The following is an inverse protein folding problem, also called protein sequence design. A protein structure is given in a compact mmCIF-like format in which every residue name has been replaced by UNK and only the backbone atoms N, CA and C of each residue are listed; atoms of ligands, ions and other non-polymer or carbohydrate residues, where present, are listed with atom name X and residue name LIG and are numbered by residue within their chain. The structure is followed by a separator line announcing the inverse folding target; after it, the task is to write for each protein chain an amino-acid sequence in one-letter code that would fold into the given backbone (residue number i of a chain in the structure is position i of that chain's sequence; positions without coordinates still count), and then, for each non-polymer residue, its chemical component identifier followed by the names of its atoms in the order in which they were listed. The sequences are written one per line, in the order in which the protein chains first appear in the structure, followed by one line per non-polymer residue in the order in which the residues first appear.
data_IF_614805704362
#
_entry.id   IF_614805704362
#
_cell.length_a   1.000
_cell.length_b   1.000
_cell.length_c   1.000
_cell.angle_alpha   90.00
_cell.angle_beta   90.00
_cell.angle_gamma   90.00
#
_symmetry.space_group_name_H-M   'P 1'
#
loop_
_entity.id
_entity.type
_entity.pdbx_description
1 polymer ?
#
# COMPACT_ATOMS: atom_id res chain seq x y z
N UNK A 1 55.35 2.46 15.50
CA UNK A 1 55.15 1.35 16.73
C UNK A 1 54.08 1.66 17.36
N UNK A 2 53.17 0.28 16.56
CA UNK A 2 52.09 0.29 17.88
C UNK A 2 52.89 -0.09 19.52
N UNK A 3 52.83 -0.04 20.49
CA UNK A 3 52.83 0.03 21.87
C UNK A 3 52.34 -1.58 22.30
N UNK A 4 53.09 -2.66 21.90
CA UNK A 4 52.98 -3.96 22.55
C UNK A 4 52.61 -4.76 24.01
N UNK A 5 51.33 -3.89 24.29
CA UNK A 5 50.91 -4.43 25.45
C UNK A 5 50.39 -5.58 25.96
N UNK A 6 50.66 -6.39 26.20
CA UNK A 6 51.04 -8.04 25.77
C UNK A 6 49.52 -8.48 26.79
N UNK A 7 48.53 -7.58 27.31
CA UNK A 7 48.02 -7.98 28.57
C UNK A 7 46.41 -7.21 27.87
N UNK A 8 46.28 -6.36 26.49
CA UNK A 8 45.15 -6.20 26.33
C UNK A 8 43.89 -7.13 26.12
N UNK A 9 42.89 -7.53 27.20
CA UNK A 9 42.38 -8.09 26.94
C UNK A 9 40.93 -7.22 26.94
N UNK A 10 40.12 -7.36 26.00
CA UNK A 10 38.60 -6.59 25.83
C UNK A 10 37.25 -7.71 25.88
N UNK A 11 36.39 -7.23 26.88
CA UNK A 11 35.16 -8.05 26.66
C UNK A 11 34.22 -7.10 26.82
N UNK A 12 33.60 -8.24 25.57
CA UNK A 12 32.27 -6.82 24.71
C UNK A 12 31.17 -7.48 24.83
N UNK A 13 30.84 -8.89 25.23
CA UNK A 13 29.85 -9.77 25.25
C UNK A 13 28.73 -9.10 25.15
N UNK A 14 27.50 -9.21 25.39
CA UNK A 14 26.15 -8.83 26.06
C UNK A 14 25.92 -6.96 25.89
N UNK A 15 26.62 -6.37 24.78
CA UNK A 15 26.52 -5.37 24.52
C UNK A 15 25.52 -4.86 23.14
N UNK A 16 24.88 -3.67 23.36
CA UNK A 16 23.63 -3.71 22.36
C UNK A 16 24.04 -3.39 20.89
N UNK A 17 24.49 -3.99 20.47
CA UNK A 17 25.25 -3.90 19.06
C UNK A 17 24.17 -3.87 18.10
N UNK A 18 24.62 -2.32 17.11
CA UNK A 18 24.11 -2.29 16.09
C UNK A 18 24.47 -2.86 14.68
N UNK A 19 24.13 -4.13 14.51
CA UNK A 19 25.11 -5.33 13.18
C UNK A 19 24.57 -4.44 12.33
N UNK A 20 25.00 -3.48 11.62
CA UNK A 20 24.51 -3.18 10.03
C UNK A 20 26.00 -3.00 9.36
N UNK A 21 26.17 -2.10 8.24
CA UNK A 21 27.24 -1.59 7.08
C UNK A 21 28.40 -1.23 8.13
N UNK A 22 28.22 -0.27 9.92
CA UNK A 22 29.09 0.43 10.53
C UNK A 22 30.17 -1.04 10.98
N UNK A 23 29.88 -2.00 10.84
CA UNK A 23 30.64 -3.44 11.63
C UNK A 23 31.43 -3.51 10.16
N UNK A 24 31.58 -3.07 9.15
CA UNK A 24 32.65 -3.26 7.65
C UNK A 24 33.81 -3.10 8.93
N UNK A 25 34.22 -2.44 9.79
CA UNK A 25 35.41 -1.73 10.37
C UNK A 25 35.78 -2.83 10.79
N UNK A 26 34.98 -3.16 12.02
CA UNK A 26 35.11 -4.04 13.17
C UNK A 26 35.49 -5.62 12.28
N UNK A 27 34.59 -6.11 11.46
CA UNK A 27 35.12 -7.19 10.97
C UNK A 27 36.51 -7.42 9.98
N UNK A 28 36.43 -5.88 9.01
CA UNK A 28 37.94 -6.01 8.53
C UNK A 28 39.24 -6.21 10.03
N UNK A 29 38.63 -5.39 10.60
CA UNK A 29 40.08 -5.37 12.01
C UNK A 29 40.29 -6.85 12.72
N UNK A 30 39.31 -7.89 13.20
CA UNK A 30 39.16 -9.37 13.46
C UNK A 30 39.73 -10.05 12.14
N UNK A 31 39.50 -9.66 11.03
CA UNK A 31 40.31 -10.49 9.87
C UNK A 31 41.22 -10.43 9.96
N UNK A 32 42.33 -8.94 10.16
CA UNK A 32 43.64 -8.77 9.88
C UNK A 32 44.26 -9.66 11.43
N UNK A 33 43.37 -9.88 12.28
CA UNK A 33 44.02 -10.37 13.78
C UNK A 33 44.40 -11.68 13.68
N UNK A 34 43.25 -12.41 12.87
CA UNK A 34 43.32 -13.85 12.42
C UNK A 34 44.66 -13.98 11.46
N UNK A 35 44.63 -13.18 10.63
CA UNK A 35 45.75 -13.63 9.56
C UNK A 35 47.01 -13.40 10.12
N UNK A 36 47.22 -12.33 11.42
CA UNK A 36 48.43 -12.18 12.19
C UNK A 36 48.86 -13.96 13.50
N UNK A 37 47.89 -14.49 13.68
CA UNK A 37 47.18 -15.02 14.46
C UNK A 37 46.27 -15.79 14.66
N UNK A 38 45.83 -17.08 14.91
CA UNK A 38 44.50 -17.25 15.63
C UNK A 38 44.32 -17.03 16.98
N UNK A 39 45.26 -17.16 17.77
CA UNK A 39 45.62 -17.43 19.53
C UNK A 39 45.23 -15.23 19.38
N UNK A 40 45.85 -14.69 18.46
CA UNK A 40 45.78 -12.92 18.84
C UNK A 40 44.39 -13.00 18.93
N UNK A 41 43.71 -13.42 17.88
CA UNK A 41 42.15 -12.89 18.40
C UNK A 41 41.76 -12.72 19.74
N UNK A 42 41.81 -13.90 20.08
CA UNK A 42 41.05 -14.83 21.36
C UNK A 42 41.75 -14.17 22.83
N UNK A 43 43.00 -13.15 22.55
CA UNK A 43 43.60 -12.32 23.19
C UNK A 43 43.14 -11.19 23.42
N UNK A 44 42.93 -10.54 22.00
CA UNK A 44 42.30 -9.70 22.22
C UNK A 44 40.96 -8.94 22.66
N UNK A 45 40.00 -9.81 21.95
CA UNK A 45 38.66 -10.13 21.89
C UNK A 45 38.28 -11.66 22.81
N UNK A 46 38.09 -11.82 24.20
CA UNK A 46 37.91 -13.00 24.85
C UNK A 46 37.11 -13.46 24.46
N UNK A 47 35.62 -12.86 24.36
CA UNK A 47 34.60 -13.42 24.34
C UNK A 47 33.71 -12.97 23.40
N UNK A 48 34.58 -12.97 22.47
CA UNK A 48 33.73 -12.65 20.81
C UNK A 48 32.76 -13.41 20.07
N UNK A 49 32.69 -15.05 21.00
CA UNK A 49 31.85 -15.48 20.70
C UNK A 49 30.49 -15.23 21.08
N UNK A 50 30.69 -14.87 22.41
CA UNK A 50 29.42 -14.28 22.88
C UNK A 50 28.57 -13.23 22.66
N UNK A 51 29.39 -12.65 21.53
CA UNK A 51 29.12 -11.56 20.78
C UNK A 51 27.85 -11.34 19.91
N UNK A 52 26.77 -10.75 20.30
CA UNK A 52 25.59 -10.70 19.67
C UNK A 52 24.83 -9.84 19.09
N UNK A 53 24.16 -9.67 17.89
CA UNK A 53 23.04 -8.55 17.42
C UNK A 53 22.18 -8.02 18.28
N UNK A 54 22.36 -6.75 18.65
CA UNK A 54 20.90 -6.13 19.26
C UNK A 54 19.86 -5.83 18.08
N UNK A 55 20.54 -5.01 17.12
CA UNK A 55 19.73 -4.97 16.10
C UNK A 55 20.42 -5.01 14.60
N UNK A 56 19.86 -4.53 13.55
CA UNK A 56 18.60 -4.49 13.47
C UNK A 56 17.38 -5.93 13.60
N UNK A 57 16.40 -5.97 13.68
CA UNK A 57 15.49 -6.79 14.36
C UNK A 57 15.72 -8.22 13.37
N UNK A 58 16.06 -8.12 12.41
CA UNK A 58 16.40 -9.01 11.94
C UNK A 58 17.59 -9.64 11.61
N UNK A 59 18.73 -9.11 12.19
CA UNK A 59 19.88 -9.74 12.68
C UNK A 59 19.92 -10.17 14.23
N UNK A 60 19.14 -9.44 15.05
CA UNK A 60 18.97 -10.01 16.46
C UNK A 60 19.12 -11.13 16.75
N UNK A 61 20.38 -11.18 17.80
CA UNK A 61 20.36 -12.58 18.58
C UNK A 61 21.91 -13.60 17.81
N UNK A 62 22.05 -13.20 16.70
CA UNK A 62 22.88 -13.68 15.47
C UNK A 62 23.94 -13.35 16.11
N UNK A 63 25.03 -14.21 15.62
CA UNK A 63 26.44 -13.94 16.17
C UNK A 63 27.40 -12.56 15.79
N UNK A 64 27.68 -11.98 15.94
CA UNK A 64 28.00 -10.95 15.03
C UNK A 64 29.44 -11.45 13.89
N UNK A 65 29.77 -12.54 14.08
CA UNK A 65 30.66 -13.62 13.19
C UNK A 65 29.99 -14.37 12.02
N UNK A 66 28.90 -14.13 12.41
CA UNK A 66 27.85 -15.47 11.16
C UNK A 66 27.28 -14.63 10.25
N UNK A 67 27.27 -12.66 10.14
CA UNK A 67 26.90 -12.23 9.54
C UNK A 67 27.88 -11.12 8.28
N UNK A 68 26.60 -11.15 7.14
CA UNK A 68 27.64 -9.88 6.18
C UNK A 68 27.30 -8.87 6.35
N UNK A 69 28.28 -7.79 6.95
CA UNK A 69 27.50 -6.43 7.22
C UNK A 69 27.37 -5.48 5.66
N UNK A 70 28.15 -5.87 4.53
CA UNK A 70 27.97 -5.29 3.42
C UNK A 70 26.75 -5.56 2.77
N UNK A 71 25.48 -6.11 3.58
CA UNK A 71 24.24 -6.20 2.55
C UNK A 71 23.14 -5.54 3.38
N UNK A 72 23.38 -4.77 4.59
CA UNK A 72 22.56 -4.35 5.35
C UNK A 72 23.09 -2.84 6.03
N UNK A 73 22.77 -1.71 5.75
CA UNK A 73 22.82 -0.51 6.80
C UNK A 73 21.58 0.59 6.98
N UNK A 74 21.69 0.58 8.29
CA UNK A 74 20.59 1.30 8.61
C UNK A 74 20.93 3.20 8.32
N UNK A 75 19.46 3.38 8.19
CA UNK A 75 19.43 4.89 7.85
C UNK A 75 18.69 5.40 8.77
N UNK A 76 19.61 6.21 9.42
CA UNK A 76 18.44 7.14 10.70
C UNK A 76 18.60 8.73 10.07
N UNK A 77 18.97 9.71 9.12
CA UNK A 77 18.43 10.63 8.87
C UNK A 77 17.37 10.61 7.70
N UNK A 78 16.39 11.45 7.94
CA UNK A 78 15.30 11.51 7.47
C UNK A 78 14.45 10.28 7.29
N UNK A 79 15.09 9.05 7.72
CA UNK A 79 13.50 7.74 8.05
C UNK A 79 12.89 8.60 9.04
N UNK A 80 11.08 8.53 9.04
CA UNK A 80 10.16 8.52 9.38
C UNK A 80 10.06 7.90 11.63
N UNK A 81 9.77 8.31 12.01
CA UNK A 81 10.09 7.73 13.25
C UNK A 81 9.29 6.81 14.02
N UNK A 82 8.75 6.56 13.27
CA UNK A 82 7.96 5.15 12.99
C UNK A 82 8.40 4.00 12.28
N UNK A 83 9.29 4.78 11.41
CA UNK A 83 9.59 3.57 10.57
C UNK A 83 11.29 2.59 10.59
N UNK A 84 11.61 1.96 9.55
CA UNK A 84 12.80 1.32 9.70
C UNK A 84 13.12 1.53 8.12
N UNK A 85 14.37 2.28 8.17
CA UNK A 85 14.68 2.73 6.98
C UNK A 85 16.06 1.66 6.61
N UNK A 86 16.63 1.11 5.44
CA UNK A 86 18.15 0.29 5.39
C UNK A 86 18.57 0.39 4.46
N UNK A 87 19.87 0.38 3.74
CA UNK A 87 20.05 0.34 2.53
C UNK A 87 20.58 -1.20 2.12
N UNK A 88 19.77 -1.87 1.27
CA UNK A 88 19.97 -3.08 1.20
C UNK A 88 20.76 -3.92 -0.25
N UNK A 89 22.05 -4.55 -0.21
CA UNK A 89 22.72 -5.15 -0.86
C UNK A 89 23.54 -3.53 -1.79
N UNK A 90 23.35 -2.76 -1.07
CA UNK A 90 24.19 -1.19 -1.39
C UNK A 90 23.26 -0.52 -2.39
N UNK A 91 22.08 -1.25 -3.14
CA UNK A 91 21.50 -0.51 -4.02
C UNK A 91 20.09 -0.25 -3.84
N UNK A 92 19.54 -0.45 -2.73
CA UNK A 92 17.99 -0.59 -2.32
C UNK A 92 17.88 -0.34 -1.39
N UNK A 93 17.01 0.67 -1.48
CA UNK A 93 16.57 1.63 -0.11
C UNK A 93 15.24 1.04 0.10
N UNK A 94 15.11 0.34 1.71
CA UNK A 94 13.99 -0.13 2.02
C UNK A 94 13.67 0.93 2.78
N UNK A 95 12.17 1.56 3.08
CA UNK A 95 11.43 2.38 4.04
C UNK A 95 10.49 1.69 4.65
N UNK A 96 10.52 1.23 5.76
CA UNK A 96 9.52 -0.15 6.21
C UNK A 96 8.71 0.66 7.14
N UNK A 97 7.39 1.04 6.70
CA UNK A 97 6.50 1.84 7.52
C UNK A 97 5.35 0.89 7.53
N UNK A 98 5.21 -0.44 7.23
CA UNK A 98 3.84 -0.94 7.70
C UNK A 98 3.56 -1.90 8.79
N UNK A 99 2.07 -1.54 9.41
CA UNK A 99 1.92 -1.73 10.30
C UNK A 99 2.21 -0.80 11.66
N UNK A 100 2.12 -0.05 11.11
CA UNK A 100 2.96 1.36 12.17
C UNK A 100 1.86 2.45 12.39
N UNK A 101 0.35 2.08 12.26
CA UNK A 101 -1.20 2.62 12.46
C UNK A 101 -0.98 3.90 12.27
N UNK A 102 0.09 4.66 10.92
CA UNK A 102 -0.02 5.48 10.16
C UNK A 102 -1.60 5.59 10.04
N UNK A 103 -1.80 6.96 10.01
CA UNK A 103 -3.20 7.78 9.54
C UNK A 103 -3.12 8.66 8.08
N UNK A 104 -1.66 8.75 7.86
CA UNK A 104 -1.49 9.92 6.92
C UNK A 104 0.40 9.54 6.20
N UNK A 105 0.70 9.98 5.15
CA UNK A 105 2.02 8.81 4.44
C UNK A 105 2.77 9.71 5.34
N UNK A 106 4.27 9.46 5.21
CA UNK A 106 5.32 9.83 5.77
C UNK A 106 5.49 11.40 4.98
N UNK A 107 6.09 12.33 5.59
CA UNK A 107 6.39 13.54 5.27
C UNK A 107 7.44 13.76 4.43
N UNK A 108 8.28 13.07 4.79
CA UNK A 108 9.74 12.95 4.32
C UNK A 108 10.34 11.19 4.38
N UNK A 109 11.40 11.02 3.22
CA UNK A 109 11.71 9.66 3.55
C UNK A 109 13.38 9.98 3.24
N UNK A 110 13.99 9.37 3.20
CA UNK A 110 15.62 9.36 3.27
C UNK A 110 15.74 9.29 1.56
N UNK A 111 16.82 10.29 1.18
CA UNK A 111 16.80 11.07 -0.39
C UNK A 111 18.57 10.32 -0.36
N UNK A 112 18.23 9.25 -0.98
CA UNK A 112 19.78 8.22 -1.85
C UNK A 112 19.71 8.33 -3.55
N UNK A 113 20.82 8.78 -3.87
CA UNK A 113 20.82 8.64 -5.47
C UNK A 113 20.90 7.38 -6.04
N UNK A 114 20.78 6.85 -7.38
CA UNK A 114 21.39 5.63 -8.03
C UNK A 114 20.75 4.47 -7.15
N UNK A 115 19.69 4.54 -6.39
CA UNK A 115 19.30 3.46 -5.97
C UNK A 115 17.51 3.27 -6.19
N UNK A 116 17.14 1.71 -6.09
CA UNK A 116 16.21 1.64 -6.00
C UNK A 116 15.40 1.52 -4.29
N UNK A 117 14.22 2.36 -4.77
CA UNK A 117 13.34 3.10 -3.32
C UNK A 117 12.07 2.24 -3.73
N UNK A 118 12.01 1.49 -2.12
CA UNK A 118 10.96 1.06 -2.15
C UNK A 118 10.35 1.24 -0.51
N UNK A 119 8.82 1.26 -0.65
CA UNK A 119 8.07 2.23 0.49
C UNK A 119 7.00 1.60 0.58
N UNK A 120 6.85 0.93 1.97
CA UNK A 120 5.93 0.13 2.78
C UNK A 120 5.12 0.59 3.91
N UNK A 121 3.82 0.42 3.58
CA UNK A 121 3.11 2.07 3.66
C UNK A 121 1.79 0.47 4.25
N UNK A 122 1.83 -0.63 3.62
CA UNK A 122 0.53 -1.16 3.72
C UNK A 122 0.27 -1.79 5.36
N UNK A 123 -0.95 -2.38 5.99
CA UNK A 123 -1.37 -2.50 6.77
C UNK A 123 -1.50 -1.21 8.15
N UNK A 124 -1.67 -0.22 7.66
CA UNK A 124 -2.11 1.10 8.51
C UNK A 124 -3.43 1.54 7.92
N UNK A 125 -4.02 2.36 8.88
CA UNK A 125 -5.58 2.60 8.92
C UNK A 125 -5.06 4.24 7.71
N UNK A 126 -4.74 4.39 6.48
CA UNK A 126 -4.33 5.52 5.47
C UNK A 126 -5.49 5.40 4.88
N UNK A 127 -6.46 6.49 4.83
CA UNK A 127 -7.14 7.56 3.89
C UNK A 127 -7.28 7.52 2.80
N UNK A 128 -6.20 8.54 2.69
CA UNK A 128 -5.58 9.09 1.54
C UNK A 128 -4.62 9.18 0.88
N UNK A 129 -4.35 8.87 -0.11
CA UNK A 129 -3.36 9.06 -0.63
C UNK A 129 -3.10 10.33 -1.94
N UNK A 130 -2.18 11.22 -1.34
CA UNK A 130 -1.73 12.41 -2.01
C UNK A 130 -0.51 12.58 -2.68
N UNK A 131 -0.44 13.57 -3.64
CA UNK A 131 1.19 14.06 -3.93
C UNK A 131 1.87 14.00 -2.27
N UNK A 132 3.03 13.19 -2.87
CA UNK A 132 4.50 13.83 -2.62
C UNK A 132 5.26 13.92 -3.36
N UNK A 133 7.01 14.48 -2.93
CA UNK A 133 8.08 14.86 -3.98
C UNK A 133 8.49 13.76 -3.80
N UNK A 134 9.06 12.70 -3.44
CA UNK A 134 9.61 11.48 -3.44
C UNK A 134 8.57 10.69 -3.96
N UNK A 135 7.35 10.42 -4.32
CA UNK A 135 7.05 9.20 -5.39
C UNK A 135 7.70 9.41 -6.46
N UNK A 136 8.23 10.38 -7.25
CA UNK A 136 9.00 10.45 -8.43
C UNK A 136 9.46 9.16 -8.69
N UNK A 137 11.03 9.36 -7.75
CA UNK A 137 11.57 8.52 -7.29
C UNK A 137 11.40 6.62 -6.90
N UNK A 138 10.17 6.54 -5.99
CA UNK A 138 9.99 5.02 -6.03
C UNK A 138 9.56 4.21 -6.86
N UNK A 139 10.23 3.10 -6.83
CA UNK A 139 9.94 2.30 -7.66
C UNK A 139 9.15 0.90 -7.47
N UNK A 140 8.51 0.81 -5.92
CA UNK A 140 7.78 -0.16 -5.43
C UNK A 140 7.12 0.68 -4.25
N UNK A 141 5.85 0.84 -4.39
CA UNK A 141 4.88 1.18 -3.06
C UNK A 141 3.62 -0.05 -2.66
N UNK A 142 3.57 -0.36 -1.38
CA UNK A 142 2.97 -1.34 -0.77
C UNK A 142 1.87 -0.39 0.09
N UNK A 143 0.51 -0.29 -0.35
CA UNK A 143 -0.20 0.32 0.16
C UNK A 143 -1.32 -0.71 0.58
N UNK A 144 -1.56 -2.04 0.03
CA UNK A 144 -2.46 -3.14 0.40
C UNK A 144 -2.88 -3.15 1.68
N UNK A 145 -4.34 -3.30 2.09
CA UNK A 145 -4.81 -3.76 3.97
C UNK A 145 -4.47 -2.75 4.26
N UNK A 146 -4.83 -1.16 3.77
CA UNK A 146 -5.14 0.51 4.16
C UNK A 146 -6.34 0.96 3.76
N UNK A 147 -7.05 1.89 4.50
CA UNK A 147 -8.79 2.34 4.02
C UNK A 147 -8.76 3.23 3.50
N UNK A 148 -8.04 3.46 2.29
CA UNK A 148 -7.79 4.23 0.98
C UNK A 148 -9.19 4.32 0.40
N UNK A 149 -9.80 5.21 0.38
CA UNK A 149 -11.38 5.56 -0.03
C UNK A 149 -10.39 6.42 -1.42
N UNK A 150 -9.44 7.19 -1.12
CA UNK A 150 -9.16 7.99 -2.42
C UNK A 150 -7.51 8.68 -2.74
N UNK A 151 -7.46 7.85 -4.03
CA UNK A 151 -5.75 8.49 -4.61
C UNK A 151 -5.66 9.26 -5.42
N UNK A 152 -4.91 10.62 -5.16
CA UNK A 152 -5.30 11.92 -6.22
C UNK A 152 -4.34 11.64 -7.51
N UNK A 153 -5.27 12.33 -8.51
CA UNK A 153 -4.66 12.11 -10.02
C UNK A 153 -2.51 12.83 -9.84
N UNK A 154 -2.50 13.94 -8.96
CA UNK A 154 -1.01 14.25 -8.47
C UNK A 154 0.09 13.18 -8.46
N UNK A 155 -0.73 12.30 -7.39
CA UNK A 155 0.10 11.37 -6.52
C UNK A 155 0.54 9.96 -7.84
N UNK A 156 -0.74 9.74 -8.67
CA UNK A 156 -0.31 8.47 -9.17
C UNK A 156 0.53 9.18 -10.80
N UNK A 157 0.12 10.51 -11.24
CA UNK A 157 1.03 10.91 -12.31
C UNK A 157 2.85 11.38 -11.69
N UNK A 158 2.85 10.94 -10.69
CA UNK A 158 4.18 11.76 -9.65
C UNK A 158 5.02 9.98 -9.68
N UNK A 159 4.14 8.79 -9.88
CA UNK A 159 4.92 7.16 -10.00
C UNK A 159 5.39 7.15 -11.21
N UNK A 160 6.29 7.88 -11.58
CA UNK A 160 6.40 7.84 -12.92
C UNK A 160 7.80 6.33 -13.59
N UNK A 161 8.40 6.19 -11.88
CA UNK A 161 9.13 5.17 -12.20
C UNK A 161 8.57 3.95 -11.02
N UNK A 162 7.30 3.55 -11.02
CA UNK A 162 6.91 2.78 -10.54
C UNK A 162 6.87 1.10 -11.04
N UNK A 163 6.97 0.05 -10.67
CA UNK A 163 6.95 -1.31 -10.84
C UNK A 163 6.26 -1.88 -10.22
N UNK A 164 6.29 -1.66 -8.94
CA UNK A 164 5.22 -2.67 -8.07
C UNK A 164 4.64 -1.62 -7.30
N UNK A 165 2.85 -1.69 -7.50
CA UNK A 165 1.81 -0.75 -6.32
C UNK A 165 0.79 -1.81 -6.15
N UNK A 166 0.92 -1.80 -4.47
CA UNK A 166 -0.22 -2.32 -4.04
C UNK A 166 -1.51 -1.70 -4.23
N UNK A 167 -2.63 -2.06 -4.06
CA UNK A 167 -3.67 -1.10 -3.88
C UNK A 167 -5.01 -2.52 -3.27
N UNK A 168 -4.72 -3.22 -3.53
CA UNK A 168 -5.81 -4.69 -3.04
C UNK A 168 -6.14 -4.35 -1.17
N UNK A 169 -7.43 -4.65 -1.06
CA UNK A 169 -7.98 -4.46 0.22
C UNK A 169 -8.30 -3.20 0.65
N UNK A 170 -8.53 -2.55 -0.11
CA UNK A 170 -8.78 -0.82 0.33
C UNK A 170 -10.28 -0.52 0.42
N UNK A 171 -10.48 1.13 0.52
CA UNK A 171 -12.14 1.17 0.26
C UNK A 171 -12.31 1.95 -1.07
N UNK A 172 -11.04 1.58 -2.29
CA UNK A 172 -11.84 2.57 -3.01
C UNK A 172 -13.22 2.29 -4.51
N UNK A 173 -13.19 3.64 -4.21
CA UNK A 173 -14.62 3.36 -5.52
C UNK A 173 -14.49 4.13 -6.92
N UNK A 174 -13.00 4.62 -7.07
CA UNK A 174 -12.93 5.11 -8.10
C UNK A 174 -11.11 5.67 -8.36
N UNK A 175 -10.94 5.74 -9.13
CA UNK A 175 -9.71 6.53 -9.99
C UNK A 175 -10.22 7.91 -10.45
N UNK A 176 -9.29 8.57 -10.69
CA UNK A 176 -9.13 9.94 -11.67
C UNK A 176 -9.55 9.18 -12.78
N UNK A 177 -10.26 10.12 -13.56
CA UNK A 177 -10.31 9.47 -15.22
C UNK A 177 -9.29 9.58 -15.94
N UNK A 178 -8.78 10.81 -15.60
CA UNK A 178 -7.42 11.37 -15.97
C UNK A 178 -6.06 10.69 -15.72
N UNK A 179 -6.44 9.77 -14.97
CA UNK A 179 -5.46 8.74 -14.74
C UNK A 179 -5.23 7.24 -16.54
N UNK A 180 -6.44 7.54 -17.18
CA UNK A 180 -6.25 6.89 -18.48
C UNK A 180 -4.89 7.55 -19.10
N UNK A 181 -4.59 8.67 -19.18
CA UNK A 181 -3.65 9.09 -19.69
C UNK A 181 -2.11 8.86 -19.05
N UNK A 182 -1.88 8.25 -17.95
CA UNK A 182 -0.50 8.06 -17.38
C UNK A 182 -0.28 6.51 -17.69
N UNK A 183 1.14 6.90 -18.32
CA UNK A 183 2.08 5.50 -19.15
C UNK A 183 2.55 5.02 -17.96
N UNK A 184 2.32 3.80 -17.46
CA UNK A 184 3.09 2.54 -16.66
C UNK A 184 3.84 1.92 -17.40
N UNK A 185 5.19 2.51 -17.90
CA UNK A 185 5.82 1.86 -18.92
C UNK A 185 6.82 1.05 -17.81
N UNK A 186 7.02 1.12 -16.89
CA UNK A 186 7.82 0.44 -15.94
C UNK A 186 7.39 -0.66 -15.13
N UNK A 187 5.89 -0.35 -15.19
CA UNK A 187 5.43 -1.53 -14.17
C UNK A 187 5.04 -3.00 -14.48
N UNK A 188 5.36 -3.45 -13.44
CA UNK A 188 5.37 -5.33 -13.70
C UNK A 188 3.99 -5.71 -12.83
N UNK A 189 3.82 -4.96 -11.78
CA UNK A 189 2.70 -5.45 -11.00
C UNK A 189 1.79 -4.17 -9.74
N UNK A 190 0.36 -4.89 -10.32
CA UNK A 190 -0.34 -3.84 -9.90
C UNK A 190 -1.62 -4.65 -9.03
N UNK A 191 -2.15 -4.08 -8.26
CA UNK A 191 -3.08 -4.88 -7.41
C UNK A 191 -4.15 -3.91 -7.20
N UNK A 192 -5.57 -4.24 -7.45
CA UNK A 192 -6.71 -4.06 -7.68
C UNK A 192 -8.16 -4.44 -6.57
N UNK A 193 -7.74 -5.47 -6.64
CA UNK A 193 -8.74 -6.10 -6.28
C UNK A 193 -9.06 -6.18 -4.93
N UNK A 194 -10.39 -6.77 -4.40
CA UNK A 194 -11.03 -6.19 -2.89
C UNK A 194 -10.95 -4.75 -2.90
N UNK A 195 -11.86 -3.95 -3.73
CA UNK A 195 -11.83 -2.59 -3.49
C UNK A 195 -13.46 -2.86 -4.18
N UNK A 196 -14.06 -1.60 -3.16
CA UNK A 196 -15.61 -1.08 -3.76
C UNK A 196 -15.34 -0.35 -5.22
N UNK A 197 -14.95 -0.99 -5.79
CA UNK A 197 -15.35 -0.17 -7.16
C UNK A 197 -17.05 0.06 -7.66
N UNK A 198 -17.12 1.77 -7.86
CA UNK A 198 -18.30 1.82 -8.20
C UNK A 198 -18.88 1.69 -9.43
N UNK A 199 -18.24 0.85 -10.51
CA UNK A 199 -18.15 0.38 -11.67
C UNK A 199 -19.10 1.90 -12.19
N UNK A 200 -18.79 2.72 -13.03
CA UNK A 200 -19.74 3.69 -13.82
C UNK A 200 -20.27 3.33 -15.05
N UNK A 201 -21.50 3.26 -15.68
CA UNK A 201 -21.96 3.06 -16.89
C UNK A 201 -22.05 4.53 -17.73
N UNK A 202 -21.16 5.23 -17.41
CA UNK A 202 -21.23 6.78 -17.64
C UNK A 202 -19.81 6.79 -18.58
N UNK A 203 -19.07 6.41 -17.62
CA UNK A 203 -17.43 6.34 -18.04
C UNK A 203 -16.63 5.16 -17.93
N UNK A 204 -17.13 4.43 -19.04
CA UNK A 204 -16.03 2.84 -18.88
C UNK A 204 -14.67 2.97 -19.64
N UNK A 205 -13.69 4.39 -18.99
CA UNK A 205 -12.98 4.14 -19.13
C UNK A 205 -11.91 2.97 -18.00
N UNK A 206 -12.33 2.63 -16.80
CA UNK A 206 -11.45 1.98 -16.00
C UNK A 206 -11.62 0.92 -16.71
N UNK A 207 -12.51 -0.11 -16.87
CA UNK A 207 -13.27 -1.61 -17.45
C UNK A 207 -12.06 -1.31 -18.52
N UNK A 208 -12.04 -0.52 -19.34
CA UNK A 208 -11.08 -0.37 -20.92
C UNK A 208 -9.59 -0.29 -20.51
N UNK A 209 -9.35 0.68 -19.49
CA UNK A 209 -7.81 0.36 -18.96
C UNK A 209 -7.13 -0.67 -18.22
N UNK A 210 -7.83 -1.50 -17.32
CA UNK A 210 -7.78 -2.64 -17.13
C UNK A 210 -7.52 -3.54 -18.11
N UNK A 211 -8.55 -3.99 -19.18
CA UNK A 211 -8.26 -4.79 -20.22
C UNK A 211 -6.63 -4.36 -20.72
N UNK A 212 -7.08 -3.23 -21.14
CA UNK A 212 -5.43 -2.70 -21.71
C UNK A 212 -4.43 -3.12 -21.11
N UNK A 213 -4.20 -2.84 -19.70
CA UNK A 213 -2.83 -3.21 -19.17
C UNK A 213 -3.07 -4.75 -18.19
N UNK A 214 -3.96 -5.47 -18.59
CA UNK A 214 -4.31 -6.64 -18.41
C UNK A 214 -2.95 -7.44 -17.65
N UNK A 215 -1.69 -7.33 -18.73
CA UNK A 215 -0.30 -8.02 -18.51
C UNK A 215 -0.01 -7.80 -17.12
N UNK A 216 -0.03 -6.45 -16.65
CA UNK A 216 1.09 -6.35 -15.20
C UNK A 216 0.09 -6.18 -14.19
N UNK A 217 -1.74 -5.89 -13.93
CA UNK A 217 -2.52 -6.42 -13.29
C UNK A 217 -2.80 -7.76 -12.62
N UNK A 218 -2.04 -8.08 -11.23
CA UNK A 218 -2.61 -9.16 -10.86
C UNK A 218 -3.86 -9.74 -10.90
N UNK A 219 -4.14 -10.71 -11.69
CA UNK A 219 -5.82 -11.35 -11.49
C UNK A 219 -6.78 -10.55 -11.92
N UNK A 220 -6.91 -9.80 -12.56
CA UNK A 220 -8.00 -9.08 -13.38
C UNK A 220 -9.22 -9.41 -13.21
N UNK A 221 -9.32 -10.42 -13.45
CA UNK A 221 -10.45 -11.23 -13.16
C UNK A 221 -10.86 -11.30 -11.51
N UNK A 222 -10.02 -11.10 -10.71
CA UNK A 222 -10.69 -10.71 -9.62
C UNK A 222 -11.05 -9.28 -9.36
N UNK A 223 -10.93 -8.21 -9.58
CA UNK A 223 -11.63 -7.03 -9.79
C UNK A 223 -13.11 -6.83 -10.70
N UNK A 224 -13.74 -7.04 -9.49
CA UNK A 224 -15.62 -6.68 -9.12
C UNK A 224 -15.89 -5.11 -9.01
N UNK A 225 -17.45 -5.16 -8.97
CA UNK A 225 -18.13 -4.26 -9.63
C UNK A 225 -18.47 -4.37 -7.62
N UNK A 226 -18.24 -3.24 -6.99
CA UNK A 226 -19.54 -3.54 -5.95
C UNK A 226 -20.66 -3.67 -5.34
N UNK A 227 -21.54 -2.77 -6.59
CA UNK A 227 -22.94 -3.10 -6.65
C UNK A 227 -23.57 -3.77 -7.39
N UNK A 228 -22.60 -4.05 -8.63
CA UNK A 228 -23.41 -4.44 -9.69
C UNK A 228 -22.93 -6.43 -9.66
N UNK A 229 -21.98 -6.73 -8.40
CA UNK A 229 -21.17 -7.97 -8.45
C UNK A 229 -21.04 -8.32 -9.83
N UNK A 230 -20.24 -7.73 -10.73
CA UNK A 230 -20.18 -8.65 -12.03
C UNK A 230 -18.60 -8.22 -12.18
N UNK A 231 -17.45 -8.85 -12.66
CA UNK A 231 -16.37 -8.48 -13.30
C UNK A 231 -16.06 -7.08 -13.53
N UNK A 232 -15.24 -6.21 -13.63
CA UNK A 232 -14.76 -4.94 -14.38
C UNK A 232 -15.05 -5.12 -15.61
N UNK A 233 -13.55 -6.11 -16.02
CA UNK A 233 -13.96 -6.01 -17.61
C UNK A 233 -15.16 -6.60 -18.17
N UNK A 234 -15.73 -6.98 -17.31
CA UNK A 234 -17.49 -7.51 -17.58
C UNK A 234 -18.21 -6.45 -18.09
N UNK A 235 -17.77 -5.11 -17.57
CA UNK A 235 -19.03 -3.98 -17.44
C UNK A 235 -18.82 -3.53 -19.30
N UNK A 236 -20.39 -3.51 -19.78
CA UNK A 236 -20.48 -2.91 -20.67
C UNK A 236 -21.41 -1.80 -20.76
N UNK A 237 -22.06 -1.50 -22.06
CA UNK A 237 -23.10 0.05 -21.96
C UNK A 237 -24.53 -1.33 -21.76
N UNK A 238 -24.17 -2.33 -22.93
CA UNK A 238 -25.73 -2.73 -22.23
C UNK A 238 -26.03 -3.79 -20.96
N UNK A 239 -25.05 -4.12 -20.58
CA UNK A 239 -25.32 -4.65 -18.86
C UNK A 239 -25.49 -3.73 -18.06
N UNK A 240 -26.06 -2.15 -18.26
CA UNK A 240 -26.08 -1.48 -17.39
C UNK A 240 -27.14 -0.97 -17.91
N UNK A 241 -27.67 -1.13 -18.84
CA UNK A 241 -29.17 -0.14 -19.55
C UNK A 241 -29.82 -1.53 -19.17
N UNK A 242 -29.59 -2.57 -18.54
CA UNK A 242 -30.62 -4.07 -18.34
C UNK A 242 -31.03 -3.61 -17.13
N UNK A 243 -29.79 -3.53 -16.12
CA UNK A 243 -30.52 -2.98 -14.74
C UNK A 243 -30.77 -1.59 -14.42
N UNK A 244 -30.29 -0.53 -15.29
CA UNK A 244 -31.19 0.50 -15.13
C UNK A 244 -32.67 0.34 -15.40
N UNK A 245 -33.11 0.18 -15.90
CA UNK A 245 -34.35 -0.42 -16.33
C UNK A 245 -35.53 -1.38 -15.05
N UNK A 246 -34.36 -2.18 -14.73
CA UNK A 246 -35.06 -3.11 -13.90
C UNK A 246 -35.48 -2.17 -12.33
N UNK A 247 -34.59 -0.88 -11.72
CA UNK A 247 -34.86 -0.12 -11.21
C UNK A 247 -35.99 1.07 -11.12
N UNK A 248 -35.83 1.19 -12.56
CA UNK A 248 -36.87 2.01 -12.85
C UNK A 248 -38.56 1.81 -13.38
N UNK A 249 -38.31 0.31 -13.56
CA UNK A 249 -39.63 -0.32 -13.41
C UNK A 249 -40.19 -0.44 -12.04
N UNK A 250 -39.51 -0.84 -11.27
CA UNK A 250 -40.13 -0.81 -9.67
C UNK A 250 -40.36 0.07 -9.15
N UNK A 251 -39.76 1.42 -9.21
CA UNK A 251 -40.16 2.45 -8.95
C UNK A 251 -41.49 3.05 -9.33
N UNK A 252 -41.62 2.52 -10.34
CA UNK A 252 -42.46 3.24 -11.30
C UNK A 252 -43.93 2.37 -10.72
N UNK A 253 -43.39 0.85 -10.71
CA UNK A 253 -44.73 0.59 -10.23
C UNK A 253 -45.55 0.46 -8.74
N UNK A 254 -43.82 0.81 -7.72
CA UNK A 254 -44.88 1.39 -6.84
C UNK A 254 -45.23 2.76 -6.67
N UNK A 255 -44.45 3.60 -7.50
CA UNK A 255 -45.47 4.91 -7.82
C UNK A 255 -46.99 4.95 -8.11
N UNK A 256 -47.00 3.89 -8.51
CA UNK A 256 -48.49 3.50 -9.50
C UNK A 256 -49.55 2.78 -8.26
N UNK A 257 -48.78 1.58 -7.49
CA UNK A 257 -49.76 1.41 -6.44
C UNK A 257 -49.86 1.88 -5.76
N UNK A 258 -49.19 2.89 -5.27
CA UNK A 258 -49.57 4.25 -3.80
C UNK A 258 -50.26 5.58 -4.87
N UNK A 259 -50.14 5.58 -6.04
CA UNK A 259 -51.39 6.50 -6.48
C UNK A 259 -52.70 5.35 -6.63
N UNK A 260 -52.94 4.05 -6.86
CA UNK A 260 -54.08 3.30 -6.55
C UNK A 260 -54.46 3.24 -5.45
N UNK A 261 -53.70 3.47 -4.36
CA UNK A 261 -53.85 2.99 -3.04
C UNK A 261 -54.68 4.88 -2.21
N UNK A 262 -54.07 5.93 -3.26
CA UNK A 262 -54.40 7.09 -2.86
C UNK A 262 -56.09 6.99 -3.18
N UNK A 263 -55.73 7.15 -4.69
CA UNK A 263 -57.11 7.22 -5.18
C UNK A 263 -58.43 6.14 -4.73
N UNK A 264 -58.25 4.65 -4.22
CA UNK A 264 -59.19 4.02 -3.55
C UNK A 264 -59.16 4.75 -1.89
N UNK A 265 -58.64 5.22 -1.15
CA UNK A 265 -58.99 5.74 -0.03
C UNK A 265 -59.40 7.00 -0.07
N UNK A 266 -59.56 8.15 -1.14
CA UNK A 266 -59.97 9.18 -1.15
C UNK A 266 -61.83 8.66 -2.18
N UNK A 267 -61.57 7.47 -2.92
CA UNK A 267 -63.12 7.34 -2.93
C UNK A 267 -64.00 6.49 -2.13
N UNK A 268 -63.09 5.92 -1.12
CA UNK A 268 -64.15 5.66 -0.05
C UNK A 268 -64.43 6.51 1.19
N UNK A 269 -63.69 7.78 1.24
CA UNK A 269 -63.89 8.71 1.82
C UNK A 269 -65.23 9.61 1.51
N UNK A 270 -65.15 9.92 0.50
CA UNK A 270 -66.18 10.80 -0.49
C UNK A 270 -67.38 9.67 -1.45
N UNK A 271 -67.32 8.47 -1.04
CA UNK A 271 -68.05 7.97 -1.44
C UNK A 271 -69.87 7.88 -1.21
N UNK A 272 -69.52 8.68 0.25
CA UNK A 272 -71.28 8.83 0.69
C UNK A 272 -71.74 10.45 0.13
N UNK A 273 -70.73 11.31 -0.04
CA UNK A 273 -70.97 12.76 -0.48
C UNK A 273 -71.28 13.25 -1.94
N UNK A 274 -70.63 12.04 -2.34
CA UNK A 274 -70.99 12.45 -4.38
C UNK A 274 -72.03 12.50 -4.62
N UNK A 275 -72.81 10.92 -4.43
CA UNK A 275 -74.48 11.30 -4.73
C UNK A 275 -75.03 12.13 -4.36
N UNK A 276 -75.18 12.53 -3.30
CA UNK A 276 -76.00 13.38 -2.66
C UNK A 276 -75.59 15.16 -3.17
N UNK A 277 -74.71 15.60 -4.27
CA UNK A 277 -73.66 16.40 -4.67
C UNK A 277 -74.62 16.80 -6.09
N UNK A 278 -74.66 15.18 -6.44
CA UNK A 278 -75.40 14.97 -7.76
C UNK A 278 -76.80 15.54 -7.64
N UNK A 279 -77.27 15.02 -6.78
CA UNK A 279 -79.06 15.15 -7.05
C UNK A 279 -78.98 16.81 -6.30
N UNK A 280 -78.30 17.09 -5.80
CA UNK A 280 -78.61 18.68 -5.44
C UNK A 280 -78.93 19.59 -6.71
N UNK A 281 -78.65 18.90 -7.97
CA UNK A 281 -78.38 19.92 -8.93
C UNK A 281 -78.97 19.91 -10.27
N UNK A 282 -80.31 18.82 -9.58
CA UNK A 282 -81.44 18.72 -10.67
C UNK A 282 -82.47 19.74 -10.07
#
# INVERSE_FOLDING_TARGET
MLPTNNNLKILSAYNPYLCDCSFIVFEACINRLEKQNRSSVKHVFHDLNQMKCYFPPTNKGIAIRDLNFHRYCVILEDCPPSCICYLQERNTLRVNCSSRRLLEMPVIIPKLTNVYTILYLDHNPLGYLGYHSYLSRLSEIYLDHCLLTTVTLSALAALKNIRVMTLHDNLLQKLPTSTSNITLEKATNITLHNNRWACSCESLWLPRWISKHSAIIWKPENISCDYLQIAMRDVSKSNCDEKRHLNHDYLAVFLVACAFLAMTHVYFLYRQDVPILMESKT
#
